data_IF_846708621310
#
_entry.id   IF_846708621310
#
_cell.length_a   1.000
_cell.length_b   1.000
_cell.length_c   1.000
_cell.angle_alpha   90.00
_cell.angle_beta   90.00
_cell.angle_gamma   90.00
#
_symmetry.space_group_name_H-M   'P 1'
#
loop_
_entity.id
_entity.type
_entity.pdbx_description
1 polymer ?
#
# COMPACT_ATOMS: atom_id res chain seq x y z
N UNK A 1 6.21 -33.77 9.27
CA UNK A 1 5.39 -32.91 9.58
C UNK A 1 5.94 -31.83 9.96
N UNK A 2 7.05 -31.47 10.76
CA UNK A 2 7.80 -29.73 10.81
C UNK A 2 8.22 -29.39 9.70
N UNK A 3 8.54 -30.39 8.31
CA UNK A 3 9.23 -29.81 7.34
C UNK A 3 8.21 -28.99 6.57
N UNK A 4 6.87 -29.47 6.58
CA UNK A 4 5.86 -28.01 5.91
C UNK A 4 6.01 -26.95 6.37
N UNK A 5 5.78 -26.83 7.53
CA UNK A 5 5.54 -25.50 8.62
C UNK A 5 6.80 -25.07 8.41
N UNK A 6 7.98 -25.31 7.83
CA UNK A 6 9.54 -24.85 7.89
C UNK A 6 9.46 -23.90 6.74
N UNK A 7 8.24 -24.55 5.34
CA UNK A 7 7.79 -23.92 3.72
C UNK A 7 7.48 -22.67 4.46
N UNK A 8 6.41 -22.67 4.61
CA UNK A 8 5.37 -21.80 5.05
C UNK A 8 5.83 -20.75 5.91
N UNK A 9 6.95 -20.69 6.73
CA UNK A 9 7.63 -19.19 7.33
C UNK A 9 8.56 -18.85 6.04
N UNK A 10 9.18 -19.80 5.07
CA UNK A 10 10.49 -19.01 4.24
C UNK A 10 9.16 -18.56 2.70
N UNK A 11 8.11 -19.09 2.69
CA UNK A 11 7.82 -18.43 2.11
C UNK A 11 6.90 -16.89 2.63
N UNK A 12 6.66 -16.61 3.73
CA UNK A 12 6.38 -15.43 4.21
C UNK A 12 6.87 -14.18 4.34
N UNK A 13 8.36 -15.01 4.23
CA UNK A 13 9.64 -14.19 4.09
C UNK A 13 9.68 -13.54 2.98
N UNK A 14 9.72 -14.07 2.05
CA UNK A 14 9.89 -13.49 0.62
C UNK A 14 9.01 -12.58 0.89
N UNK A 15 7.86 -12.88 1.29
CA UNK A 15 6.67 -11.65 1.14
C UNK A 15 6.75 -10.62 1.89
N UNK A 16 7.65 -10.63 2.97
CA UNK A 16 8.20 -9.47 4.08
C UNK A 16 9.02 -8.76 3.06
N UNK A 17 9.92 -9.44 2.35
CA UNK A 17 10.79 -8.46 1.50
C UNK A 17 9.67 -7.06 1.04
N UNK A 18 8.97 -7.47 0.51
CA UNK A 18 8.64 -6.60 -0.22
C UNK A 18 6.62 -5.61 0.49
N UNK A 19 6.45 -5.43 1.85
CA UNK A 19 5.19 -4.87 1.84
C UNK A 19 5.53 -3.63 1.92
N UNK A 20 6.59 -2.52 2.04
CA UNK A 20 6.56 -0.97 1.48
C UNK A 20 5.94 -1.32 -0.02
N UNK A 21 6.44 -1.79 -0.72
CA UNK A 21 6.63 -1.99 -2.35
C UNK A 21 5.26 -1.75 -2.89
N UNK A 22 4.54 -2.89 -1.92
CA UNK A 22 3.05 -3.10 -2.10
C UNK A 22 2.46 -1.88 -1.86
N UNK A 23 2.39 -1.58 -0.84
CA UNK A 23 2.00 -0.48 -0.63
C UNK A 23 2.31 1.00 -1.01
N UNK A 24 3.45 0.95 -1.85
CA UNK A 24 3.60 2.25 -2.53
C UNK A 24 2.88 2.61 -4.01
N UNK A 25 2.58 0.89 -4.12
CA UNK A 25 1.96 0.51 -5.54
C UNK A 25 0.34 0.89 -5.26
N UNK A 26 0.14 0.45 -4.08
CA UNK A 26 -1.11 1.01 -3.64
C UNK A 26 -1.90 2.58 -3.90
N UNK A 27 -0.98 3.22 -3.30
CA UNK A 27 -0.97 4.95 -3.01
C UNK A 27 -0.65 4.89 -4.65
N UNK A 28 0.38 4.68 -5.48
CA UNK A 28 0.27 4.98 -7.09
C UNK A 28 -1.15 5.21 -7.82
N UNK A 29 -2.02 3.53 -7.53
CA UNK A 29 -3.29 3.93 -7.67
C UNK A 29 -4.19 4.82 -7.31
N UNK A 30 -4.08 5.37 -5.79
CA UNK A 30 -4.82 6.03 -5.26
C UNK A 30 -4.59 7.33 -5.56
N UNK A 31 -3.64 7.50 -6.16
CA UNK A 31 -3.12 8.86 -6.68
C UNK A 31 -3.74 9.44 -8.07
N UNK A 32 -3.36 8.01 -8.89
CA UNK A 32 -4.50 7.85 -10.14
C UNK A 32 -5.60 7.92 -10.09
N UNK A 33 -6.41 7.46 -9.40
CA UNK A 33 -7.91 7.56 -8.64
C UNK A 33 -8.04 9.04 -8.42
N UNK A 34 -7.29 9.45 -7.94
CA UNK A 34 -7.77 11.15 -7.59
C UNK A 34 -7.41 12.27 -8.32
N UNK A 35 -6.97 11.72 -9.60
CA UNK A 35 -6.40 12.70 -10.28
C UNK A 35 -7.35 12.39 -11.12
N UNK A 36 -8.22 11.20 -11.75
CA UNK A 36 -9.33 10.87 -12.31
C UNK A 36 -10.80 11.55 -12.01
N UNK A 37 -10.91 11.29 -10.79
CA UNK A 37 -12.06 11.90 -9.69
C UNK A 37 -11.96 13.26 -10.34
N UNK A 38 -10.78 13.99 -10.26
CA UNK A 38 -10.35 15.39 -10.11
C UNK A 38 -10.71 15.99 -11.74
N UNK A 39 -10.66 15.31 -12.49
CA UNK A 39 -10.82 15.44 -14.16
C UNK A 39 -12.24 15.57 -14.16
N UNK A 40 -12.77 14.28 -13.89
CA UNK A 40 -14.35 14.16 -14.15
C UNK A 40 -14.89 15.44 -13.19
N UNK A 41 -14.64 16.38 -12.41
CA UNK A 41 -15.21 17.10 -11.29
C UNK A 41 -15.96 16.05 -10.18
N UNK A 42 -15.14 15.23 -10.11
CA UNK A 42 -15.78 14.52 -8.56
C UNK A 42 -15.09 14.82 -7.77
N UNK A 43 -15.73 16.01 -6.88
CA UNK A 43 -14.38 16.99 -5.83
C UNK A 43 -14.77 15.86 -4.39
N UNK A 44 -15.84 15.66 -4.56
CA UNK A 44 -15.98 14.30 -3.14
C UNK A 44 -15.39 13.33 -3.33
N UNK A 45 -14.78 12.50 -3.95
CA UNK A 45 -14.50 11.32 -4.93
C UNK A 45 -12.65 11.57 -4.64
N UNK A 46 -12.02 13.22 -5.35
CA UNK A 46 -11.23 13.35 -5.10
C UNK A 46 -10.51 13.71 -3.56
N UNK A 47 -11.30 14.26 -2.85
CA UNK A 47 -11.13 14.02 -1.18
C UNK A 47 -10.79 13.22 -0.94
N UNK A 48 -11.97 12.14 -1.00
CA UNK A 48 -12.16 10.82 -0.34
C UNK A 48 -10.60 10.15 -0.64
N UNK A 49 -10.13 10.08 -1.95
CA UNK A 49 -9.37 9.25 -2.38
C UNK A 49 -7.36 9.95 -1.82
N UNK A 50 -7.99 11.34 -1.96
CA UNK A 50 -6.42 12.19 -1.59
C UNK A 50 -6.49 11.87 -0.10
N UNK A 51 -7.18 11.60 1.20
CA UNK A 51 -7.13 11.58 2.20
C UNK A 51 -6.41 9.37 2.65
N UNK A 52 -7.11 8.73 1.68
CA UNK A 52 -6.74 7.52 1.67
C UNK A 52 -5.08 7.89 0.85
N UNK A 53 -4.57 8.22 0.32
CA UNK A 53 -3.78 8.29 0.01
C UNK A 53 -2.67 8.96 0.77
N UNK A 54 -3.14 9.73 1.79
CA UNK A 54 -1.93 10.64 2.62
C UNK A 54 -2.27 9.26 3.65
N UNK A 55 -3.08 8.48 4.18
CA UNK A 55 -3.04 7.47 5.22
C UNK A 55 -1.75 6.80 4.74
N UNK A 56 -1.62 5.96 3.65
CA UNK A 56 -1.09 4.99 3.25
C UNK A 56 0.74 5.63 3.21
N UNK A 57 0.37 6.72 2.84
CA UNK A 57 1.64 7.61 2.75
C UNK A 57 2.22 7.71 4.27
N UNK A 58 1.64 7.57 5.23
CA UNK A 58 2.06 7.82 6.67
C UNK A 58 2.23 6.19 7.13
N UNK A 59 1.61 5.31 6.53
CA UNK A 59 1.67 3.87 7.01
C UNK A 59 3.46 3.55 5.89
N UNK A 60 3.46 3.89 4.90
CA UNK A 60 4.80 3.72 4.15
C UNK A 60 6.08 4.20 4.64
N UNK A 61 5.85 5.46 5.72
CA UNK A 61 6.77 6.30 6.69
C UNK A 61 7.06 5.57 7.61
N UNK A 62 6.04 5.28 8.22
CA UNK A 62 6.32 4.40 9.66
C UNK A 62 6.72 2.90 9.10
N UNK A 63 6.55 2.34 8.67
CA UNK A 63 7.25 1.34 7.97
C UNK A 63 8.26 1.34 7.64
N UNK A 64 9.07 2.40 6.99
CA UNK A 64 10.22 1.96 6.73
C UNK A 64 11.38 2.89 7.88
N UNK A 65 10.79 3.26 8.90
CA UNK A 65 11.25 3.69 9.99
C UNK A 65 11.65 2.31 10.86
N UNK A 66 11.32 1.49 10.73
CA UNK A 66 10.75 0.84 11.36
C UNK A 66 12.38 -0.32 10.93
N UNK A 67 12.43 -0.52 10.25
CA UNK A 67 13.51 -1.04 8.89
C UNK A 67 14.90 -0.17 9.16
#
# INVERSE_FOLDING_TARGET
MPAHRLKAPYMFGLFKKDPIKKLEKEHEELLKQAMDAQRGGDIKGYAKLSAQAVELENRIIAMRREQ
#
